data_IF_220154013108
#
_entry.id   IF_220154013108
#
_cell.length_a   1.000
_cell.length_b   1.000
_cell.length_c   1.000
_cell.angle_alpha   90.00
_cell.angle_beta   90.00
_cell.angle_gamma   90.00
#
_symmetry.space_group_name_H-M   'P 1'
#
loop_
_entity.id
_entity.type
_entity.pdbx_description
1 polymer ?
#
# COMPACT_ATOMS: atom_id res chain seq x y z
N UNK A 1 0.64 34.19 28.97
CA UNK A 1 -0.65 33.58 28.65
C UNK A 1 -1.26 33.03 27.28
N UNK A 2 -0.96 32.19 26.72
CA UNK A 2 -1.19 30.46 25.90
C UNK A 2 -2.56 30.83 26.11
N UNK A 3 -3.10 29.89 25.21
CA UNK A 3 -2.75 29.45 23.69
C UNK A 3 -4.07 29.15 23.41
N UNK A 4 -4.62 28.76 22.27
CA UNK A 4 -5.67 28.35 21.56
C UNK A 4 -5.90 29.00 20.43
N UNK A 5 -6.06 28.64 18.72
CA UNK A 5 -5.67 27.49 18.73
C UNK A 5 -4.95 27.36 16.93
N UNK A 6 -4.15 26.19 17.50
CA UNK A 6 -3.61 25.87 16.38
C UNK A 6 -4.74 24.73 15.35
N UNK A 7 -5.47 25.36 14.61
CA UNK A 7 -6.20 24.67 13.61
C UNK A 7 -5.80 24.40 12.47
N UNK A 8 -4.88 23.04 12.87
CA UNK A 8 -4.28 22.54 11.77
C UNK A 8 -5.14 22.03 10.89
N UNK A 9 -5.46 22.50 9.77
CA UNK A 9 -5.91 22.70 8.39
C UNK A 9 -5.01 21.67 7.70
N UNK A 10 -5.11 20.51 8.28
CA UNK A 10 -4.58 19.16 7.29
C UNK A 10 -5.52 19.06 6.22
N UNK A 11 -5.45 20.01 5.13
CA UNK A 11 -5.86 19.58 3.89
C UNK A 11 -5.19 18.17 3.57
N UNK A 12 -5.75 17.40 3.86
CA UNK A 12 -5.49 15.92 2.97
C UNK A 12 -5.88 16.19 1.51
N UNK A 13 -5.34 16.91 0.80
CA UNK A 13 -5.71 17.46 -0.91
C UNK A 13 -5.00 15.84 -1.02
N UNK A 14 -6.11 15.00 -1.29
CA UNK A 14 -5.74 13.60 -2.24
C UNK A 14 -4.56 13.96 -3.24
N UNK A 15 -3.61 14.04 -2.80
CA UNK A 15 -2.73 14.10 -4.00
C UNK A 15 -2.71 13.32 -5.12
N UNK A 16 -3.84 13.45 -6.16
CA UNK A 16 -4.02 12.54 -7.24
C UNK A 16 -2.38 12.86 -7.72
N UNK A 17 -1.98 11.13 -7.70
CA UNK A 17 -0.49 11.04 -8.95
C UNK A 17 -1.29 10.91 -9.98
N UNK A 18 -1.10 12.24 -10.36
CA UNK A 18 -1.38 12.16 -11.67
C UNK A 18 -0.39 11.43 -12.64
N UNK A 19 -0.33 9.78 -13.15
CA UNK A 19 0.18 8.68 -14.04
C UNK A 19 1.14 9.37 -14.84
N UNK A 20 2.19 9.71 -15.03
CA UNK A 20 3.43 10.05 -16.09
C UNK A 20 3.32 9.09 -16.95
N UNK A 21 4.25 9.51 -18.37
CA UNK A 21 4.43 8.40 -19.06
C UNK A 21 5.30 7.67 -19.21
N UNK A 22 6.77 7.85 -17.94
CA UNK A 22 7.58 7.32 -17.25
C UNK A 22 6.96 6.07 -16.30
N UNK A 23 6.01 6.83 -15.45
CA UNK A 23 4.99 5.75 -14.83
C UNK A 23 4.62 4.36 -15.45
N UNK A 24 4.35 4.72 -16.22
CA UNK A 24 3.69 3.95 -17.58
C UNK A 24 5.14 2.84 -18.07
N UNK A 25 6.02 3.12 -18.23
CA UNK A 25 7.42 1.88 -18.30
C UNK A 25 7.72 1.26 -17.35
N UNK A 26 7.58 2.03 -16.22
CA UNK A 26 8.49 1.26 -14.89
C UNK A 26 7.26 -0.27 -14.70
N UNK A 27 6.10 0.19 -14.85
CA UNK A 27 5.02 -0.35 -14.64
C UNK A 27 4.82 -1.63 -16.10
N UNK A 28 5.32 -1.33 -17.32
CA UNK A 28 5.31 -2.01 -18.30
C UNK A 28 6.65 -3.43 -17.96
N UNK A 29 7.76 -2.90 -17.78
CA UNK A 29 8.85 -3.64 -17.08
C UNK A 29 8.37 -4.33 -15.89
N UNK A 30 7.60 -3.93 -14.73
CA UNK A 30 7.10 -4.55 -13.77
C UNK A 30 6.22 -5.80 -14.15
N UNK A 31 5.12 -5.86 -15.12
CA UNK A 31 4.46 -6.65 -15.66
C UNK A 31 5.24 -7.31 -16.62
N UNK A 32 6.41 -7.38 -17.17
CA UNK A 32 7.32 -8.38 -17.52
C UNK A 32 7.54 -9.02 -16.80
N UNK A 33 8.43 -8.29 -15.61
CA UNK A 33 8.96 -9.04 -14.70
C UNK A 33 8.08 -10.07 -14.39
N UNK A 34 6.45 -9.91 -13.71
CA UNK A 34 5.98 -10.50 -13.36
C UNK A 34 5.70 -12.20 -14.40
N UNK A 35 5.71 -12.23 -15.35
CA UNK A 35 5.53 -13.19 -16.67
C UNK A 35 6.52 -13.83 -16.01
N UNK A 36 7.88 -13.23 -16.10
CA UNK A 36 9.09 -14.15 -15.77
C UNK A 36 9.11 -14.74 -14.31
N UNK A 37 8.66 -14.53 -13.48
CA UNK A 37 8.52 -14.95 -11.91
C UNK A 37 7.21 -13.72 -11.45
N UNK A 38 5.88 -15.06 -11.12
CA UNK A 38 4.88 -14.61 -10.77
C UNK A 38 5.02 -14.02 -9.22
N UNK A 39 6.07 -14.36 -8.64
CA UNK A 39 6.02 -14.15 -7.15
C UNK A 39 7.27 -13.03 -7.03
N UNK A 40 7.66 -12.30 -8.27
CA UNK A 40 8.63 -10.84 -7.60
C UNK A 40 7.86 -9.97 -6.96
N UNK A 41 8.45 -9.48 -5.76
CA UNK A 41 7.57 -9.12 -4.68
C UNK A 41 7.77 -7.30 -5.50
N UNK A 42 8.99 -7.28 -5.73
CA UNK A 42 8.68 -5.68 -6.33
C UNK A 42 7.80 -5.47 -7.58
N UNK A 43 7.79 -6.36 -8.21
CA UNK A 43 6.56 -6.42 -9.39
C UNK A 43 5.26 -6.25 -9.40
N UNK A 44 5.03 -7.38 -8.05
CA UNK A 44 3.81 -7.29 -7.62
C UNK A 44 3.26 -6.24 -6.69
N UNK A 45 4.16 -5.30 -6.15
CA UNK A 45 4.32 -3.93 -5.44
C UNK A 45 3.98 -2.98 -6.44
N UNK A 46 4.36 -2.57 -8.12
CA UNK A 46 4.62 -1.89 -8.57
C UNK A 46 3.54 -1.69 -9.19
N UNK A 47 3.13 -2.88 -9.87
CA UNK A 47 1.74 -3.53 -10.69
C UNK A 47 0.48 -2.98 -9.52
N UNK A 48 0.85 -2.97 -8.40
CA UNK A 48 -0.70 -2.79 -7.70
C UNK A 48 -0.67 -1.78 -7.10
N UNK A 49 0.76 -0.21 -7.14
CA UNK A 49 0.67 0.84 -6.96
C UNK A 49 -0.41 1.77 -8.16
N UNK A 50 0.25 0.66 -9.32
CA UNK A 50 0.14 1.62 -10.75
C UNK A 50 -2.04 1.38 -10.50
N UNK A 51 -2.21 0.01 -10.45
CA UNK A 51 -2.98 -0.39 -10.39
C UNK A 51 -4.55 0.48 -9.99
N UNK A 52 -3.74 0.71 -8.37
CA UNK A 52 -4.57 1.63 -7.45
C UNK A 52 -4.74 3.17 -8.09
N UNK A 53 -3.64 3.69 -8.64
CA UNK A 53 -3.87 4.76 -9.23
C UNK A 53 -4.69 4.77 -10.71
N UNK A 54 -5.00 4.30 -11.61
CA UNK A 54 -5.82 3.86 -12.51
C UNK A 54 -6.90 3.71 -12.60
N UNK A 55 -7.57 3.17 -11.08
CA UNK A 55 -8.77 2.69 -10.22
C UNK A 55 -9.27 1.34 -10.75
N UNK A 56 -7.91 0.51 -11.01
CA UNK A 56 -8.21 -1.08 -11.13
C UNK A 56 -8.17 -1.95 -10.13
N UNK A 57 -8.79 -1.07 -8.85
CA UNK A 57 -8.80 -1.57 -7.55
C UNK A 57 -8.71 -3.19 -6.94
N UNK A 58 -9.72 -3.76 -8.15
CA UNK A 58 -9.76 -5.55 -7.96
C UNK A 58 -8.52 -6.21 -8.28
N UNK A 59 -8.27 -5.27 -9.38
CA UNK A 59 -6.71 -6.54 -9.72
C UNK A 59 -5.42 -5.27 -8.67
N UNK A 60 -5.44 -4.82 -8.16
CA UNK A 60 -4.83 -3.82 -7.01
C UNK A 60 -4.83 -4.64 -5.76
N UNK A 61 -5.88 -5.11 -5.48
CA UNK A 61 -6.08 -5.76 -4.12
C UNK A 61 -5.96 -7.49 -4.31
N UNK A 62 -5.88 -7.74 -5.73
CA UNK A 62 -5.37 -9.15 -5.52
C UNK A 62 -3.99 -9.45 -5.74
N UNK A 63 -2.97 -8.21 -6.62
CA UNK A 63 -1.64 -8.60 -6.76
C UNK A 63 -0.92 -8.31 -4.84
N UNK A 64 -2.23 -7.36 -4.07
CA UNK A 64 -1.33 -6.84 -3.06
C UNK A 64 -1.72 -8.25 -1.99
N UNK A 65 -2.77 -9.32 -1.73
CA UNK A 65 -3.06 -10.31 -1.75
C UNK A 65 -2.14 -11.66 -2.07
N UNK A 66 -1.41 -11.57 -3.05
CA UNK A 66 -0.44 -12.47 -3.42
C UNK A 66 0.77 -11.95 -2.74
N UNK A 67 0.83 -10.47 -2.99
CA UNK A 67 2.46 -9.86 -2.02
C UNK A 67 2.18 -10.58 -0.54
N UNK A 68 1.15 -10.04 -0.30
CA UNK A 68 0.76 -10.16 1.30
C UNK A 68 1.00 -11.60 1.82
N UNK A 69 0.69 -12.36 1.00
CA UNK A 69 1.14 -14.29 1.66
C UNK A 69 2.45 -14.57 1.12
N UNK A 70 3.00 -13.90 0.66
CA UNK A 70 4.42 -14.42 0.31
C UNK A 70 5.56 -13.46 1.67
N UNK A 71 5.58 -12.02 1.50
CA UNK A 71 6.07 -11.02 1.88
C UNK A 71 5.25 -10.18 2.40
N UNK A 72 4.30 -10.64 3.92
CA UNK A 72 3.58 -9.85 4.68
C UNK A 72 4.46 -8.78 5.64
N UNK A 73 6.22 -8.89 5.38
CA UNK A 73 6.78 -7.58 5.85
C UNK A 73 7.50 -6.75 4.53
N UNK A 74 6.63 -7.24 3.35
CA UNK A 74 7.50 -5.99 2.63
C UNK A 74 6.64 -4.82 2.52
N UNK A 75 7.94 -3.15 2.60
CA UNK A 75 7.63 -2.35 2.80
C UNK A 75 6.73 -1.36 2.05
N UNK A 76 5.61 -1.07 2.84
CA UNK A 76 4.32 -0.42 2.65
C UNK A 76 3.68 -0.73 1.86
N UNK A 77 3.48 -2.45 1.84
CA UNK A 77 2.46 -3.41 1.35
C UNK A 77 1.19 -3.24 2.11
N UNK A 78 1.06 -2.92 3.37
CA UNK A 78 -0.06 -2.71 3.85
C UNK A 78 -0.98 -1.19 3.80
N UNK A 79 0.21 -0.54 3.55
CA UNK A 79 -0.48 0.98 3.54
C UNK A 79 -1.23 0.65 2.41
N UNK A 80 -0.53 0.53 1.46
CA UNK A 80 -1.02 0.55 0.07
C UNK A 80 -2.49 -0.24 0.21
N UNK A 81 -2.29 -1.06 0.54
CA UNK A 81 -3.85 -2.05 1.01
C UNK A 81 -4.88 -1.59 1.70
N UNK A 82 -4.26 -0.80 2.77
CA UNK A 82 -5.19 0.19 3.72
C UNK A 82 -5.86 0.94 2.31
N UNK A 83 -5.09 2.11 1.76
CA UNK A 83 -5.68 2.89 0.43
C UNK A 83 -6.48 2.15 -0.24
N UNK A 84 -5.98 1.35 -1.19
CA UNK A 84 -7.01 0.64 -1.79
C UNK A 84 -8.52 -0.12 -1.42
N UNK A 85 -8.69 -0.18 -0.07
CA UNK A 85 -9.82 -0.57 0.83
C UNK A 85 -10.42 0.56 0.89
N UNK A 86 -10.26 1.94 1.22
CA UNK A 86 -10.61 2.90 1.77
C UNK A 86 -11.13 3.88 0.25
N UNK A 87 -10.56 3.08 -0.63
CA UNK A 87 -10.93 3.54 -2.23
C UNK A 87 -12.36 2.78 -2.85
N UNK A 88 -12.45 1.67 -2.22
CA UNK A 88 -13.54 0.92 -2.10
C UNK A 88 -14.20 0.43 -1.52
N UNK A 89 -14.66 1.60 -0.75
CA UNK A 89 -15.45 1.92 0.30
C UNK A 89 -15.50 0.97 1.75
N UNK A 90 -14.13 0.40 2.01
CA UNK A 90 -14.11 -0.83 2.91
C UNK A 90 -13.38 -0.09 3.80
N UNK A 91 -13.79 0.61 5.03
CA UNK A 91 -13.03 1.49 6.04
C UNK A 91 -12.53 0.65 6.94
N UNK A 92 -13.56 -0.55 7.52
CA UNK A 92 -13.21 -1.25 8.33
C UNK A 92 -11.84 -2.32 8.44
N UNK A 93 -11.64 -2.54 7.04
CA UNK A 93 -10.72 -3.46 6.58
C UNK A 93 -9.82 -3.16 6.32
N UNK A 94 -9.42 -1.41 5.72
CA UNK A 94 -8.44 -0.43 5.64
C UNK A 94 -8.29 -0.38 6.93
N UNK A 95 -8.69 0.03 8.25
CA UNK A 95 -8.66 0.44 9.78
C UNK A 95 -7.45 -0.69 10.21
N UNK A 96 -8.04 -2.12 9.87
CA UNK A 96 -6.86 -3.28 10.17
C UNK A 96 -5.86 -3.12 9.45
N UNK A 97 -5.38 -3.02 8.04
CA UNK A 97 -4.45 -3.05 7.42
C UNK A 97 -3.69 -1.92 7.84
N UNK A 98 -3.53 -0.55 8.33
CA UNK A 98 -3.49 0.24 8.78
C UNK A 98 -2.71 -0.03 10.50
N UNK A 99 -3.25 -0.82 10.68
CA UNK A 99 -2.58 -1.46 12.84
C UNK A 99 -1.32 -2.16 11.70
N UNK A 100 -1.72 -3.23 11.12
CA UNK A 100 -1.28 -3.88 10.71
C UNK A 100 0.76 -3.35 10.29
N UNK A 101 0.27 -2.22 9.25
CA UNK A 101 1.60 -1.81 8.61
C UNK A 101 2.33 -0.76 9.95
N UNK A 102 1.48 -0.03 11.01
CA UNK A 102 1.98 0.71 12.15
C UNK A 102 3.18 -0.45 12.90
N UNK A 103 2.85 -1.73 13.22
CA UNK A 103 3.72 -3.02 13.45
C UNK A 103 4.78 -2.97 12.83
N UNK A 104 4.56 -3.34 11.55
CA UNK A 104 5.79 -3.20 10.70
C UNK A 104 6.56 -1.83 10.26
N UNK A 105 5.88 -1.16 10.40
CA UNK A 105 6.60 0.24 10.58
C UNK A 105 7.66 0.80 11.75
N UNK A 106 7.28 0.33 12.70
CA UNK A 106 7.80 0.11 14.14
C UNK A 106 9.50 -0.53 14.43
N UNK A 107 10.80 -0.20 14.29
CA UNK A 107 11.65 -1.55 14.08
C UNK A 107 12.11 -1.58 15.65
N UNK A 108 11.44 -0.99 16.74
CA UNK A 108 11.76 -1.86 17.48
C UNK A 108 10.67 -3.21 18.37
N UNK A 109 10.08 -3.04 17.72
CA UNK A 109 8.99 -4.24 18.10
C UNK A 109 10.07 -6.07 18.00
N UNK A 110 9.08 -6.61 18.95
CA UNK A 110 9.87 -7.92 18.55
C UNK A 110 9.48 -8.45 17.95
N UNK A 111 10.79 -8.95 16.64
CA UNK A 111 10.36 -10.21 15.30
C UNK A 111 9.02 -10.94 15.18
N UNK A 112 8.56 -11.11 16.71
CA UNK A 112 7.71 -12.41 17.11
C UNK A 112 6.35 -11.63 16.54
N UNK A 113 6.08 -10.28 17.06
CA UNK A 113 5.00 -9.82 16.73
C UNK A 113 4.70 -8.86 15.55
N UNK A 114 5.93 -8.92 14.93
CA UNK A 114 5.60 -8.42 13.39
C UNK A 114 5.54 -9.67 12.56
N UNK A 115 5.82 -11.18 13.02
CA UNK A 115 5.89 -12.37 11.83
C UNK A 115 4.57 -12.88 11.89
N UNK A 116 3.73 -12.68 13.29
CA UNK A 116 2.08 -12.63 13.37
C UNK A 116 1.60 -11.49 13.34
N UNK A 117 0.91 -10.59 12.75
CA UNK A 117 0.06 -9.88 12.94
C UNK A 117 -1.58 -10.89 12.93
N UNK A 118 -1.71 -10.09 13.97
CA UNK A 118 -3.32 -11.11 14.25
C UNK A 118 -4.17 -10.56 13.54
#
# INVERSE_FOLDING_TARGET
MQAGELQKHAVRQPVQIVPTPADREVVQAAQHRLLEDPGDADALFAVAAWDEIVGDLDNAMDLLNRLVSKEPDYPGVWWLRARVLKEMGRERDAIACERIARIYAEPELPECVRKFPF
#
